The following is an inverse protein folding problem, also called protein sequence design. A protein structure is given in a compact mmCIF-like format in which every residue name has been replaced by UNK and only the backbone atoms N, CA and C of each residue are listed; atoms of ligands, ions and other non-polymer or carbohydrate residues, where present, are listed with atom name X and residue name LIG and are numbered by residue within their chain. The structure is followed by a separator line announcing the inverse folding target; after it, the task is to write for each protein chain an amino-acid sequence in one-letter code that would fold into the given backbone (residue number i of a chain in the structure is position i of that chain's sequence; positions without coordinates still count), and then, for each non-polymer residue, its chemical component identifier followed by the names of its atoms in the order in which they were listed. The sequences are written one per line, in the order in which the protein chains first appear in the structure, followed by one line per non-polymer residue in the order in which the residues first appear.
data_IF_617131553959
#
_entry.id   IF_617131553959
#
_cell.length_a   1.000
_cell.length_b   1.000
_cell.length_c   1.000
_cell.angle_alpha   90.00
_cell.angle_beta   90.00
_cell.angle_gamma   90.00
#
_symmetry.space_group_name_H-M   'P 1'
#
loop_
_entity.id
_entity.type
_entity.pdbx_description
1 polymer ?
#
# COMPACT_ATOMS: atom_id res chain seq x y z
N UNK A 1 32.52 -38.01 -13.22
CA UNK A 1 32.56 -37.69 -11.84
C UNK A 1 33.16 -36.07 -11.76
N UNK A 2 34.40 -35.62 -12.22
CA UNK A 2 34.66 -34.42 -12.44
C UNK A 2 34.05 -33.26 -13.11
N UNK A 3 33.31 -33.93 -14.52
CA UNK A 3 32.54 -32.52 -15.09
C UNK A 3 31.09 -32.95 -14.56
N UNK A 4 30.86 -33.78 -13.84
CA UNK A 4 29.11 -33.35 -12.86
C UNK A 4 29.07 -33.09 -11.87
N UNK A 5 30.67 -32.26 -10.99
CA UNK A 5 31.18 -31.78 -9.84
C UNK A 5 30.91 -30.31 -10.65
N UNK A 6 31.22 -29.93 -11.61
CA UNK A 6 31.84 -28.82 -12.46
C UNK A 6 30.04 -28.41 -12.62
N UNK A 7 29.44 -29.29 -13.33
CA UNK A 7 27.93 -29.14 -13.52
C UNK A 7 27.00 -28.61 -12.09
N UNK A 8 27.08 -29.69 -11.73
CA UNK A 8 26.27 -29.55 -10.00
C UNK A 8 26.81 -27.70 -9.74
N UNK A 9 28.23 -27.69 -9.49
CA UNK A 9 28.18 -25.89 -8.71
C UNK A 9 27.81 -25.08 -9.38
N UNK A 10 27.77 -25.12 -11.12
CA UNK A 10 27.35 -24.35 -12.11
C UNK A 10 25.79 -23.96 -11.58
N UNK A 11 25.03 -24.85 -11.76
CA UNK A 11 23.77 -25.43 -11.34
C UNK A 11 23.43 -24.90 -10.07
N UNK A 12 24.05 -24.70 -8.92
CA UNK A 12 24.16 -24.52 -7.53
C UNK A 12 24.20 -23.10 -8.00
N UNK A 13 25.14 -22.09 -8.35
CA UNK A 13 25.93 -20.64 -8.71
C UNK A 13 24.53 -20.21 -9.27
N UNK A 14 23.72 -20.41 -10.24
CA UNK A 14 23.39 -20.21 -10.66
C UNK A 14 21.48 -20.08 -9.82
N UNK A 15 21.20 -21.25 -8.95
CA UNK A 15 20.23 -21.17 -8.43
C UNK A 15 20.44 -19.95 -6.92
N UNK A 16 21.51 -19.78 -6.25
CA UNK A 16 21.71 -18.89 -5.21
C UNK A 16 21.74 -17.51 -6.08
N UNK A 17 22.16 -17.66 -7.34
CA UNK A 17 22.18 -15.89 -8.52
C UNK A 17 20.39 -15.91 -8.62
N UNK A 18 19.42 -16.66 -8.76
CA UNK A 18 18.00 -16.95 -8.69
C UNK A 18 17.47 -15.83 -7.29
N UNK A 19 17.91 -16.95 -6.33
CA UNK A 19 17.34 -16.71 -5.11
C UNK A 19 17.63 -15.22 -4.35
N UNK A 20 18.97 -14.65 -4.66
CA UNK A 20 19.08 -13.37 -4.56
C UNK A 20 18.24 -12.43 -5.50
N UNK A 21 18.31 -12.30 -6.61
CA UNK A 21 17.27 -11.34 -7.31
C UNK A 21 15.86 -11.62 -6.76
N UNK A 22 15.54 -12.67 -6.81
CA UNK A 22 13.83 -12.55 -5.97
C UNK A 22 13.48 -12.08 -4.70
N UNK A 23 15.13 -11.94 -3.91
CA UNK A 23 14.81 -11.07 -2.44
C UNK A 23 15.02 -9.95 -2.74
N UNK A 24 15.91 -9.56 -3.82
CA UNK A 24 15.92 -7.90 -4.04
C UNK A 24 14.57 -7.60 -4.37
N UNK A 25 13.84 -8.02 -5.46
CA UNK A 25 12.65 -8.12 -6.24
C UNK A 25 11.59 -7.91 -5.21
N UNK A 26 11.73 -8.71 -4.34
CA UNK A 26 10.40 -8.83 -2.83
C UNK A 26 10.73 -7.73 -1.91
N UNK A 27 12.03 -7.05 -2.02
CA UNK A 27 12.53 -6.33 -1.08
C UNK A 27 11.69 -4.92 -1.75
N UNK A 28 12.20 -4.94 -3.10
CA UNK A 28 11.67 -3.81 -3.62
C UNK A 28 9.95 -3.57 -3.81
N UNK A 29 9.36 -4.41 -3.54
CA UNK A 29 7.91 -4.97 -3.74
C UNK A 29 7.81 -4.49 -2.18
N UNK A 30 8.07 -4.43 -1.50
CA UNK A 30 7.61 -4.12 -0.14
C UNK A 30 7.95 -2.63 0.23
N UNK A 31 8.95 -1.93 -0.17
CA UNK A 31 9.11 -0.47 -0.01
C UNK A 31 7.95 -0.06 -0.68
N UNK A 32 8.39 -0.40 -2.03
CA UNK A 32 6.83 -0.04 -3.11
C UNK A 32 5.47 0.14 -1.92
N UNK A 33 5.14 -1.20 -1.61
CA UNK A 33 3.86 -1.68 -0.71
C UNK A 33 3.88 -0.35 0.34
N UNK A 34 4.74 -0.48 1.07
CA UNK A 34 5.10 0.53 2.52
C UNK A 34 4.66 2.00 1.72
N UNK A 35 5.66 2.15 0.57
CA UNK A 35 5.19 4.03 -0.03
C UNK A 35 3.92 4.31 -0.33
N UNK A 36 3.35 3.49 -0.90
CA UNK A 36 1.32 3.22 -1.41
C UNK A 36 0.93 3.75 -0.35
N UNK A 37 1.23 2.65 1.28
CA UNK A 37 0.32 2.55 2.18
C UNK A 37 0.06 3.55 2.84
N UNK A 38 1.57 4.35 3.18
CA UNK A 38 1.81 5.79 3.48
C UNK A 38 0.86 7.31 2.58
N UNK A 39 0.69 6.69 1.16
CA UNK A 39 0.35 7.85 0.27
C UNK A 39 -1.33 7.59 0.72
N UNK A 40 -1.54 6.66 0.42
CA UNK A 40 -3.23 6.22 1.04
C UNK A 40 -3.68 7.08 2.39
N UNK A 41 -2.63 6.81 3.39
CA UNK A 41 -3.23 7.75 5.19
C UNK A 41 -2.82 9.17 4.66
N UNK A 42 -2.05 9.65 4.02
CA UNK A 42 -1.51 10.94 4.01
C UNK A 42 -3.22 11.26 3.19
N UNK A 43 -3.79 10.98 1.88
CA UNK A 43 -4.67 11.24 1.18
C UNK A 43 -5.70 11.21 1.71
N UNK A 44 -6.16 10.20 3.32
CA UNK A 44 -7.31 9.50 3.46
C UNK A 44 -7.47 11.09 4.19
N UNK A 45 -6.49 11.08 5.14
CA UNK A 45 -6.56 12.62 6.04
C UNK A 45 -6.71 13.73 5.66
N UNK A 46 -6.45 13.89 4.37
CA UNK A 46 -6.30 15.44 3.42
C UNK A 46 -8.17 15.45 3.10
N UNK A 47 -8.60 13.86 2.52
CA UNK A 47 -9.88 13.96 2.24
C UNK A 47 -10.98 14.11 3.83
N UNK A 48 -10.90 13.26 4.84
CA UNK A 48 -11.05 14.01 5.59
C UNK A 48 -11.10 15.86 6.36
N UNK A 49 -10.19 16.46 6.25
CA UNK A 49 -10.03 17.54 6.27
C UNK A 49 -10.90 18.44 5.47
N UNK A 50 -10.66 18.16 4.12
CA UNK A 50 -11.28 18.79 3.18
C UNK A 50 -13.03 18.62 3.71
N UNK A 51 -13.63 17.53 3.48
CA UNK A 51 -14.59 17.35 3.75
C UNK A 51 -15.25 17.87 4.96
N UNK A 52 -14.53 17.96 6.28
CA UNK A 52 -14.98 18.88 7.84
C UNK A 52 -15.09 20.42 6.69
N UNK A 53 -13.77 20.99 6.59
CA UNK A 53 -13.70 22.20 6.40
C UNK A 53 -15.03 22.43 5.19
N UNK A 54 -15.50 21.50 4.03
CA UNK A 54 -16.67 21.88 3.63
C UNK A 54 -18.29 21.66 4.33
N UNK A 55 -18.12 20.71 5.39
CA UNK A 55 -19.12 21.03 5.85
C UNK A 55 -19.22 22.33 6.95
N UNK A 56 -18.82 22.84 7.62
CA UNK A 56 -18.45 24.22 7.58
C UNK A 56 -18.32 25.13 7.46
N UNK A 57 -18.23 25.35 5.89
CA UNK A 57 -18.60 26.19 4.86
C UNK A 57 -19.89 26.21 4.61
N UNK A 58 -20.36 24.73 4.15
CA UNK A 58 -21.75 24.50 3.88
C UNK A 58 -22.54 23.76 4.40
N UNK A 59 -22.95 23.74 5.26
CA UNK A 59 -23.17 23.18 6.78
C UNK A 59 -24.85 21.77 5.65
N UNK A 60 -25.37 22.71 4.85
CA UNK A 60 -26.19 22.01 4.00
C UNK A 60 -25.66 20.96 2.78
N UNK A 61 -24.54 20.71 2.89
CA UNK A 61 -23.88 20.31 1.54
C UNK A 61 -24.00 18.37 2.14
N UNK A 62 -23.94 17.78 1.07
CA UNK A 62 -23.99 16.35 1.33
C UNK A 62 -22.89 15.39 1.05
N UNK A 63 -22.14 16.42 0.40
CA UNK A 63 -20.68 16.16 -0.32
C UNK A 63 -19.92 15.72 1.39
N UNK A 64 -20.19 15.97 2.21
CA UNK A 64 -19.17 15.54 3.51
C UNK A 64 -19.84 14.15 3.87
N UNK A 65 -20.76 13.73 3.98
CA UNK A 65 -21.22 12.47 4.04
C UNK A 65 -20.99 11.56 3.26
N UNK A 66 -21.35 12.24 1.97
CA UNK A 66 -20.47 11.72 1.08
C UNK A 66 -19.18 10.65 0.90
N UNK A 67 -18.34 11.82 1.23
CA UNK A 67 -17.15 11.46 0.68
C UNK A 67 -16.57 10.48 2.63
N UNK A 68 -17.06 10.85 3.16
CA UNK A 68 -17.24 9.52 4.70
C UNK A 68 -17.79 8.50 4.28
N UNK A 69 -18.26 8.58 3.55
CA UNK A 69 -19.45 6.88 3.19
C UNK A 69 -18.64 6.66 2.19
N UNK A 70 -17.68 7.01 1.52
CA UNK A 70 -16.60 6.12 0.37
C UNK A 70 -15.62 6.17 1.26
N UNK A 71 -14.89 7.09 2.04
CA UNK A 71 -13.59 6.18 2.99
C UNK A 71 -13.77 4.73 3.64
N UNK A 72 -15.38 5.15 3.98
CA UNK A 72 -15.63 3.78 5.16
C UNK A 72 -15.90 2.71 4.18
N UNK A 73 -16.37 2.59 2.73
CA UNK A 73 -17.09 1.38 1.95
C UNK A 73 -15.43 1.11 1.38
N UNK A 74 -13.98 1.91 1.48
CA UNK A 74 -13.19 1.64 1.09
C UNK A 74 -12.58 0.69 1.84
N UNK A 75 -12.62 0.85 3.41
CA UNK A 75 -12.13 0.31 4.86
C UNK A 75 -10.89 1.11 4.90
N UNK A 76 -10.86 2.83 4.40
CA UNK A 76 -9.93 4.00 4.63
C UNK A 76 -10.16 4.24 6.08
N UNK A 77 -11.20 4.56 6.77
CA UNK A 77 -11.96 4.67 7.98
C UNK A 77 -12.68 3.55 8.59
N UNK A 78 -13.13 3.93 9.93
CA UNK A 78 -13.97 3.08 10.66
C UNK A 78 -15.28 3.59 10.35
N UNK A 79 -16.31 2.78 11.41
CA UNK A 79 -17.84 3.49 11.04
C UNK A 79 -17.52 4.27 11.90
N UNK A 80 -16.90 4.39 13.43
CA UNK A 80 -17.08 5.15 14.29
C UNK A 80 -16.60 6.58 13.79
N UNK A 81 -15.86 6.72 12.78
CA UNK A 81 -14.77 8.28 12.04
C UNK A 81 -16.51 8.68 11.40
N UNK A 82 -17.12 7.78 10.84
CA UNK A 82 -18.33 8.40 10.01
C UNK A 82 -19.59 9.19 11.40
N UNK A 83 -19.43 8.41 11.65
CA UNK A 83 -20.72 9.45 13.58
C UNK A 83 -20.05 10.62 13.95
N UNK A 84 -18.98 10.73 14.35
CA UNK A 84 -17.98 11.59 14.61
C UNK A 84 -17.88 13.04 14.32
#
# INVERSE_FOLDING_TARGET
LLDENIQLQREKDATEAVALALRDDMRDAREQLEEAEKQVEEFTMWIKRLAHSLRNAKPNSKLYGAAMDYLSRKGLISVEDVLR
#
